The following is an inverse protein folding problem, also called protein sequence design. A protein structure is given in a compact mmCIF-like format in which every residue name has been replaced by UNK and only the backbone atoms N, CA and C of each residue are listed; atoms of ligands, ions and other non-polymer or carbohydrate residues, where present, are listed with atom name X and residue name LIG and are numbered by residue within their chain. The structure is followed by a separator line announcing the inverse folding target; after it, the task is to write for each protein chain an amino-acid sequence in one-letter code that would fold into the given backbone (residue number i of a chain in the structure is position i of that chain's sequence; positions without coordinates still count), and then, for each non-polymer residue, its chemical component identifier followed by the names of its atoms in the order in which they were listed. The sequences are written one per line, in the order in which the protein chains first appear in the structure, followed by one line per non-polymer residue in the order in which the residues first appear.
data_IF_423124857949
#
_entry.id   IF_423124857949
#
_cell.length_a   1.000
_cell.length_b   1.000
_cell.length_c   1.000
_cell.angle_alpha   90.00
_cell.angle_beta   90.00
_cell.angle_gamma   90.00
#
_symmetry.space_group_name_H-M   'P 1'
#
loop_
_entity.id
_entity.type
_entity.pdbx_description
1 polymer ?
#
# COMPACT_ATOMS: atom_id res chain seq x y z
N UNK A 1 -30.11 -8.17 -12.05
CA UNK A 1 -29.52 -8.87 -10.75
C UNK A 1 -28.61 -9.90 -11.21
N UNK A 2 -27.97 -10.55 -12.39
CA UNK A 2 -26.97 -11.53 -12.73
C UNK A 2 -25.75 -10.48 -12.85
N UNK A 3 -26.40 -9.35 -13.48
CA UNK A 3 -24.26 -8.22 -13.84
C UNK A 3 -24.52 -7.31 -12.72
N UNK A 4 -24.67 -7.25 -11.69
CA UNK A 4 -24.25 -6.56 -10.41
C UNK A 4 -23.39 -7.81 -9.48
N UNK A 5 -24.27 -9.46 -9.30
CA UNK A 5 -22.84 -9.75 -8.82
C UNK A 5 -22.00 -10.13 -9.80
N UNK A 6 -21.58 -10.17 -10.46
CA UNK A 6 -20.52 -10.45 -11.77
C UNK A 6 -19.75 -9.08 -11.48
N UNK A 7 -20.05 -8.07 -11.43
CA UNK A 7 -19.25 -7.02 -11.45
C UNK A 7 -18.21 -6.55 -9.65
N UNK A 8 -19.54 -7.36 -8.46
CA UNK A 8 -19.03 -6.99 -7.53
C UNK A 8 -17.64 -8.10 -7.39
N UNK A 9 -18.48 -8.92 -7.54
CA UNK A 9 -17.48 -10.00 -7.51
C UNK A 9 -15.54 -10.08 -8.60
N UNK A 10 -15.76 -9.14 -9.26
CA UNK A 10 -14.86 -8.14 -10.43
C UNK A 10 -13.84 -7.64 -9.11
N UNK A 11 -14.85 -6.58 -8.45
CA UNK A 11 -14.12 -5.49 -7.96
C UNK A 11 -13.51 -6.07 -6.75
N UNK A 12 -14.19 -7.41 -6.28
CA UNK A 12 -13.19 -7.91 -4.94
C UNK A 12 -12.05 -8.48 -5.39
N UNK A 13 -12.14 -9.32 -6.67
CA UNK A 13 -10.89 -9.53 -7.50
C UNK A 13 -9.94 -8.59 -6.99
N UNK A 14 -10.37 -7.46 -8.11
CA UNK A 14 -8.99 -6.65 -7.83
C UNK A 14 -8.63 -6.30 -7.19
N UNK A 15 -9.15 -5.73 -5.82
CA UNK A 15 -8.86 -5.60 -4.34
C UNK A 15 -8.12 -6.40 -3.52
N UNK A 16 -8.37 -7.43 -4.34
CA UNK A 16 -7.70 -9.22 -3.36
C UNK A 16 -6.16 -9.32 -3.98
N UNK A 17 -6.01 -8.91 -5.72
CA UNK A 17 -5.00 -8.96 -6.34
C UNK A 17 -3.96 -7.55 -6.17
N UNK A 18 -4.52 -6.09 -6.08
CA UNK A 18 -4.06 -5.16 -5.46
C UNK A 18 -3.00 -5.24 -4.19
N UNK A 19 -3.64 -6.10 -3.40
CA UNK A 19 -3.72 -6.23 -1.90
C UNK A 19 -2.54 -7.06 -1.66
N UNK A 20 -2.06 -7.89 -2.75
CA UNK A 20 -1.51 -9.19 -2.58
C UNK A 20 0.03 -8.73 -3.34
N UNK A 21 -0.05 -7.92 -4.35
CA UNK A 21 0.85 -7.24 -5.13
C UNK A 21 1.49 -6.51 -3.85
N UNK A 22 1.25 -5.19 -3.25
CA UNK A 22 1.49 -4.60 -2.56
C UNK A 22 2.30 -5.29 -1.32
N UNK A 23 1.51 -6.50 -1.16
CA UNK A 23 2.48 -7.59 0.40
C UNK A 23 3.87 -7.67 0.18
N UNK A 24 3.96 -8.44 -1.26
CA UNK A 24 4.92 -8.95 -2.03
C UNK A 24 5.63 -8.06 -2.34
N UNK A 25 5.66 -6.96 -3.02
CA UNK A 25 6.72 -5.64 -3.41
C UNK A 25 7.13 -5.65 -1.92
N UNK A 26 6.42 -4.70 -0.45
CA UNK A 26 7.22 -4.28 0.52
C UNK A 26 7.52 -5.43 1.19
N UNK A 27 7.24 -7.00 1.00
CA UNK A 27 8.03 -8.04 1.38
C UNK A 27 9.57 -7.98 0.74
N UNK A 28 9.98 -8.08 -0.60
CA UNK A 28 10.74 -8.50 -1.39
C UNK A 28 11.97 -6.87 -0.99
N UNK A 29 10.88 -5.58 -0.53
CA UNK A 29 11.98 -4.61 -0.44
C UNK A 29 13.19 -4.87 0.98
N UNK A 30 12.48 -5.28 1.98
CA UNK A 30 13.25 -5.20 3.36
C UNK A 30 14.73 -5.97 2.39
N UNK A 31 15.20 -7.14 1.35
CA UNK A 31 16.45 -7.58 1.48
C UNK A 31 17.12 -7.23 0.20
N UNK A 32 16.24 -6.42 -0.61
CA UNK A 32 16.74 -5.52 -1.59
C UNK A 32 17.49 -4.64 -1.14
N UNK A 33 16.98 -3.85 0.10
CA UNK A 33 17.55 -2.82 0.24
C UNK A 33 18.85 -3.11 1.42
N UNK A 34 18.35 -4.07 1.95
CA UNK A 34 19.83 -4.35 3.35
C UNK A 34 20.42 -5.18 2.07
N UNK A 35 20.68 -4.83 0.73
CA UNK A 35 21.94 -5.92 0.78
C UNK A 35 22.51 -4.78 -0.77
N UNK A 36 22.46 -3.80 -0.14
CA UNK A 36 23.17 -2.13 -0.53
C UNK A 36 24.10 -2.05 0.12
N UNK A 37 25.51 -2.22 -0.37
CA UNK A 37 26.13 -1.63 0.55
C UNK A 37 26.57 -0.18 0.94
N UNK A 38 27.19 0.33 1.86
CA UNK A 38 27.10 1.33 2.25
C UNK A 38 27.96 2.27 0.66
N UNK A 39 27.65 3.68 0.92
CA UNK A 39 28.29 4.33 -0.76
C UNK A 39 27.65 3.92 -1.75
N UNK A 40 26.55 3.12 -2.29
CA UNK A 40 26.18 2.35 -3.68
C UNK A 40 24.56 3.46 -3.60
N UNK A 41 25.39 4.56 -3.97
CA UNK A 41 23.96 6.11 -3.93
C UNK A 41 23.78 5.13 -5.48
N UNK A 42 24.24 4.64 -6.62
CA UNK A 42 23.12 4.59 -7.68
C UNK A 42 22.42 3.45 -7.61
N UNK A 43 22.75 2.27 -7.02
CA UNK A 43 21.69 1.06 -6.38
C UNK A 43 20.72 1.78 -5.61
N UNK A 44 21.07 2.52 -4.69
CA UNK A 44 20.52 3.54 -3.78
C UNK A 44 18.66 4.12 -4.49
N UNK A 45 19.59 4.56 -5.67
CA UNK A 45 18.79 5.73 -6.14
C UNK A 45 17.71 5.23 -6.39
N UNK A 46 17.87 3.89 -7.85
CA UNK A 46 17.11 3.09 -8.17
C UNK A 46 15.69 2.09 -7.39
N UNK A 47 16.81 2.36 -6.50
CA UNK A 47 15.40 1.27 -5.13
C UNK A 47 14.27 2.13 -4.55
N UNK A 48 15.08 3.09 -4.40
CA UNK A 48 14.27 4.78 -3.76
C UNK A 48 13.38 4.80 -4.83
N UNK A 49 13.77 5.19 -6.29
CA UNK A 49 12.62 5.24 -7.26
C UNK A 49 11.40 4.29 -7.08
N UNK A 50 11.56 2.80 -6.67
CA UNK A 50 10.58 1.43 -7.39
C UNK A 50 10.23 1.94 -5.52
N UNK A 51 10.70 2.09 -4.93
CA UNK A 51 10.24 2.23 -3.54
C UNK A 51 8.74 3.48 -3.40
N UNK A 52 9.27 4.28 -3.72
CA UNK A 52 8.75 5.88 -3.82
C UNK A 52 7.26 5.47 -4.73
N UNK A 53 7.50 4.94 -5.84
CA UNK A 53 6.42 4.72 -7.12
C UNK A 53 5.60 3.70 -6.29
N UNK A 54 5.80 2.54 -5.80
CA UNK A 54 5.12 1.65 -4.90
C UNK A 54 4.46 2.00 -3.57
N UNK A 55 5.19 2.86 -2.80
CA UNK A 55 4.14 4.16 -1.72
C UNK A 55 3.40 4.75 -2.42
N UNK A 56 3.19 5.49 -3.60
CA UNK A 56 2.31 6.28 -4.53
C UNK A 56 1.21 5.83 -4.56
N UNK A 57 1.89 4.42 -5.41
CA UNK A 57 0.12 3.82 -5.51
C UNK A 57 -0.14 2.71 -4.86
N UNK A 58 0.11 2.83 -3.51
CA UNK A 58 -0.27 2.36 -2.19
C UNK A 58 -1.66 3.47 -1.92
N UNK A 59 -0.72 4.63 -1.43
CA UNK A 59 -1.26 5.76 -1.20
C UNK A 59 -2.89 5.98 -1.80
N UNK A 60 -2.81 6.13 -3.30
CA UNK A 60 -3.77 6.32 -4.12
C UNK A 60 -4.44 5.35 -4.01
N UNK A 61 -4.51 4.22 -4.25
CA UNK A 61 -5.35 2.84 -4.12
C UNK A 61 -5.99 2.79 -2.63
N UNK A 62 -5.69 3.61 -1.01
CA UNK A 62 -5.99 3.44 -0.24
C UNK A 62 -7.22 4.84 0.06
N UNK A 63 -6.71 5.71 0.06
CA UNK A 63 -7.37 7.00 -0.19
C UNK A 63 -8.70 7.02 -1.35
N UNK A 64 -8.32 5.95 -2.58
CA UNK A 64 -9.60 5.65 -3.13
C UNK A 64 -10.74 4.86 -2.23
N UNK A 65 -10.32 4.15 -2.11
CA UNK A 65 -11.09 3.52 -1.23
C UNK A 65 -12.03 4.33 0.16
N UNK A 66 -11.15 5.09 0.82
CA UNK A 66 -11.22 5.40 1.90
C UNK A 66 -12.93 7.26 1.36
N UNK A 67 -12.33 7.46 0.17
CA UNK A 67 -13.29 8.44 0.00
C UNK A 67 -14.58 7.63 -0.98
N UNK A 68 -14.47 6.42 -0.58
CA UNK A 68 -15.77 5.77 -2.21
C UNK A 68 -16.42 4.48 -1.26
N UNK A 69 -15.56 3.76 -0.29
CA UNK A 69 -16.00 2.38 0.42
C UNK A 69 -16.36 2.22 1.49
N UNK A 70 -16.44 2.82 2.56
CA UNK A 70 -16.26 2.76 4.09
C UNK A 70 -18.10 2.91 4.25
N UNK A 71 -18.55 3.94 3.56
CA UNK A 71 -19.60 4.02 4.15
C UNK A 71 -20.69 2.79 3.22
N UNK A 72 -20.67 2.63 2.35
CA UNK A 72 -20.95 1.41 0.91
C UNK A 72 -21.27 0.09 2.03
N UNK A 73 -20.03 0.06 2.38
CA UNK A 73 -19.90 -1.03 3.61
C UNK A 73 -20.57 -0.77 4.36
N UNK A 74 -20.54 -0.17 5.20
CA UNK A 74 -21.19 0.11 6.55
C UNK A 74 -22.81 -0.05 6.28
N UNK A 75 -23.20 0.49 5.53
CA UNK A 75 -24.83 0.54 5.01
C UNK A 75 -24.95 -1.28 4.83
N UNK A 76 -24.28 -2.21 4.47
CA UNK A 76 -24.56 -3.32 4.33
C UNK A 76 -23.91 -4.12 5.17
N UNK A 77 -23.00 -4.30 5.71
CA UNK A 77 -22.41 -4.46 6.30
C UNK A 77 -22.64 -5.44 7.64
N UNK A 78 -23.79 -5.40 7.90
CA UNK A 78 -24.44 -5.86 9.56
C UNK A 78 -24.66 -7.44 9.71
N UNK A 79 -23.53 -7.97 10.40
CA UNK A 79 -23.54 -7.45 11.34
C UNK A 79 -21.45 -6.64 11.65
N UNK A 80 -20.66 -7.29 10.80
CA UNK A 80 -19.53 -6.67 10.46
C UNK A 80 -18.90 -5.53 10.82
N UNK A 81 -19.90 -4.74 10.95
CA UNK A 81 -19.64 -3.20 11.02
C UNK A 81 -18.26 -2.60 11.63
N UNK A 82 -18.04 -3.41 13.28
CA UNK A 82 -16.58 -2.90 13.59
C UNK A 82 -15.11 -3.63 12.63
N UNK A 83 -15.49 -4.89 11.55
CA UNK A 83 -14.58 -4.73 10.74
C UNK A 83 -14.13 -3.65 9.69
N UNK A 84 -15.37 -3.08 9.32
CA UNK A 84 -14.90 -1.61 8.25
C UNK A 84 -14.42 -0.90 9.23
N UNK A 85 -14.88 -0.46 10.40
CA UNK A 85 -13.87 0.81 10.92
C UNK A 85 -12.72 0.64 11.37
N UNK A 86 -11.98 -1.28 11.62
CA UNK A 86 -10.91 -1.45 11.82
C UNK A 86 -10.16 -1.28 10.49
N UNK A 87 -10.97 -1.88 9.16
CA UNK A 87 -9.78 -1.64 7.76
C UNK A 87 -9.39 -0.13 7.99
N UNK A 88 -10.27 0.80 8.17
CA UNK A 88 -10.43 2.02 7.81
C UNK A 88 -9.48 2.58 9.14
N UNK A 89 -8.96 2.38 10.06
CA UNK A 89 -8.35 2.88 10.98
C UNK A 89 -6.56 2.16 10.58
N UNK A 90 -6.99 1.19 9.92
CA UNK A 90 -5.57 0.10 9.38
C UNK A 90 -5.08 1.37 8.20
N UNK A 91 -6.08 1.83 7.42
CA UNK A 91 -5.46 2.83 6.07
C UNK A 91 -4.70 3.60 6.73
N UNK A 92 -5.20 4.37 7.61
CA UNK A 92 -4.60 5.32 8.28
C UNK A 92 -2.81 5.18 8.73
N UNK A 93 -3.09 3.52 9.43
CA UNK A 93 -1.54 3.40 10.28
C UNK A 93 -0.66 2.96 8.64
N UNK A 94 -0.77 2.51 7.69
CA UNK A 94 -0.33 2.69 6.05
C UNK A 94 -0.04 4.06 5.96
N UNK A 95 -0.67 4.74 6.18
CA UNK A 95 -0.87 6.22 5.33
C UNK A 95 0.51 6.92 6.07
N UNK A 96 0.60 7.02 7.72
CA UNK A 96 1.79 7.25 8.25
C UNK A 96 3.11 6.45 7.94
N UNK A 97 2.82 5.04 8.10
CA UNK A 97 3.78 4.41 8.01
C UNK A 97 4.73 4.49 6.01
N UNK A 98 3.93 5.06 5.81
CA UNK A 98 4.37 5.33 4.16
C UNK A 98 5.17 7.03 4.09
N UNK A 99 4.18 7.45 4.94
CA UNK A 99 5.17 9.02 4.78
C UNK A 99 6.10 8.82 5.38
N UNK A 100 6.53 8.04 6.57
CA UNK A 100 8.18 7.40 7.02
C UNK A 100 9.01 6.87 6.52
N UNK A 101 8.34 5.99 5.06
CA UNK A 101 9.39 5.36 4.30
C UNK A 101 9.72 6.17 3.68
N UNK A 102 8.73 7.24 3.24
CA UNK A 102 9.13 8.08 1.81
C UNK A 102 10.25 9.16 2.77
N UNK A 103 10.58 9.53 3.59
CA UNK A 103 11.25 10.57 4.01
C UNK A 103 12.48 9.18 4.38
N UNK A 104 12.50 8.16 5.45
CA UNK A 104 13.53 7.35 5.35
C UNK A 104 14.23 6.98 3.67
N UNK A 105 13.70 6.78 2.59
CA UNK A 105 14.38 5.84 1.09
C UNK A 105 14.67 7.84 0.62
N UNK A 106 14.16 9.10 0.99
CA UNK A 106 15.20 10.27 0.71
C UNK A 106 15.78 10.38 1.02
N UNK A 107 15.92 10.22 2.61
CA UNK A 107 17.65 10.07 2.99
C UNK A 107 18.41 9.07 2.94
N UNK A 108 18.31 8.01 2.89
CA UNK A 108 19.04 6.44 2.65
C UNK A 108 18.90 6.52 0.95
N UNK A 109 18.94 7.54 -0.03
CA UNK A 109 19.37 7.73 -1.06
C UNK A 109 20.26 8.00 -1.40
N UNK A 110 20.80 9.32 -0.41
CA UNK A 110 21.97 10.08 -0.64
C UNK A 110 23.47 9.66 -0.81
N UNK A 111 23.48 8.47 0.55
CA UNK A 111 25.00 8.12 0.70
C UNK A 111 25.10 6.48 0.86
N UNK A 112 23.26 5.66 0.46
CA UNK A 112 23.11 4.15 0.88
C UNK A 112 23.21 3.88 2.58
N UNK A 113 23.72 4.61 3.37
CA UNK A 113 23.44 4.48 4.69
C UNK A 113 22.40 3.95 5.22
N UNK A 114 22.70 2.96 6.15
CA UNK A 114 21.25 2.41 7.17
C UNK A 114 21.51 3.52 8.93
#
# INVERSE_FOLDING_TARGET
MADSDASAGELTREMEMAHRMFRREFGLAVDVVRGVAAGEVARAGVIADHLGFIATLLHHRHAGEDDHVWLLLLERAAPQAQRVHDVERQHRDVDAALDAVAGAVSAWRRDATG
#
